data_IF_174588883654
#
_entry.id   IF_174588883654
#
_cell.length_a   1.000
_cell.length_b   1.000
_cell.length_c   1.000
_cell.angle_alpha   90.00
_cell.angle_beta   90.00
_cell.angle_gamma   90.00
#
_symmetry.space_group_name_H-M   'P 1'
#
loop_
_entity.id
_entity.type
_entity.pdbx_description
1 polymer ?
#
# COMPACT_ATOMS: atom_id res chain seq x y z
N UNK A 1 1.11 0.04 30.86
CA UNK A 1 0.86 0.62 29.98
C UNK A 1 0.26 -0.42 28.99
N UNK A 2 -0.19 -0.61 27.85
CA UNK A 2 -0.28 -1.71 26.91
C UNK A 2 -1.96 -2.43 26.82
N UNK A 3 -3.03 -1.38 26.30
CA UNK A 3 -3.89 -1.57 25.96
C UNK A 3 -4.38 -2.57 24.76
N UNK A 4 -4.64 -3.24 24.48
CA UNK A 4 -4.44 -4.35 23.25
C UNK A 4 -5.52 -3.37 21.92
N UNK A 5 -5.16 -2.88 20.58
CA UNK A 5 -5.85 -2.39 19.45
C UNK A 5 -7.22 -3.29 19.63
N UNK A 6 -8.38 -2.00 19.29
CA UNK A 6 -9.35 -3.23 19.11
C UNK A 6 -9.48 -3.40 17.18
N UNK A 7 -10.55 -4.53 17.58
CA UNK A 7 -10.77 -4.89 15.85
C UNK A 7 -10.85 -3.28 14.99
N UNK A 8 -10.27 -3.06 13.70
CA UNK A 8 -9.95 -1.86 13.11
C UNK A 8 -8.92 -1.56 12.83
N UNK A 9 -8.88 -0.48 11.54
CA UNK A 9 -7.67 0.45 11.18
C UNK A 9 -7.46 1.18 12.04
N UNK A 10 -6.03 1.51 12.47
CA UNK A 10 -5.39 2.73 13.26
C UNK A 10 -4.13 3.31 13.05
N UNK A 11 -4.23 4.85 12.98
CA UNK A 11 -3.23 5.39 12.58
C UNK A 11 -2.34 5.38 13.98
N UNK A 12 -1.00 4.98 13.64
CA UNK A 12 -0.13 4.79 14.60
C UNK A 12 0.61 5.76 14.11
N UNK A 13 1.35 6.66 15.32
CA UNK A 13 2.73 7.76 14.93
C UNK A 13 3.92 7.10 16.00
N UNK A 14 4.26 6.87 14.74
CA UNK A 14 5.81 6.52 16.07
C UNK A 14 6.93 7.64 15.38
N UNK A 15 7.42 8.25 16.95
CA UNK A 15 8.12 9.53 16.96
C UNK A 15 9.50 8.97 17.39
N UNK A 16 10.68 9.65 16.75
CA UNK A 16 12.13 9.22 17.40
C UNK A 16 12.20 10.60 18.96
N UNK A 17 12.72 10.07 19.24
CA UNK A 17 12.85 10.52 20.60
C UNK A 17 13.90 11.53 21.25
N UNK A 18 15.19 11.23 19.79
CA UNK A 18 15.68 12.43 20.26
C UNK A 18 15.73 13.21 18.95
N UNK A 19 15.61 13.18 17.82
CA UNK A 19 15.63 14.52 17.02
C UNK A 19 14.04 14.82 16.42
N UNK A 20 13.14 13.96 17.44
CA UNK A 20 11.37 14.12 16.85
C UNK A 20 10.83 13.84 15.54
N UNK A 21 11.58 13.53 14.74
CA UNK A 21 11.29 12.48 13.44
C UNK A 21 10.57 12.46 13.28
N UNK A 22 9.46 11.53 12.82
CA UNK A 22 8.16 11.06 12.80
C UNK A 22 7.47 10.07 11.70
N UNK A 23 7.03 9.45 11.35
CA UNK A 23 6.40 8.62 10.40
C UNK A 23 4.84 7.93 11.14
N UNK A 24 4.14 8.48 10.17
CA UNK A 24 2.57 7.65 10.53
C UNK A 24 2.69 6.32 9.29
N UNK A 25 2.05 5.44 10.30
CA UNK A 25 1.70 3.83 9.68
C UNK A 25 0.53 3.73 9.87
N UNK A 26 -0.28 2.67 9.49
CA UNK A 26 -1.56 2.07 9.41
C UNK A 26 -1.45 1.01 10.18
N UNK A 27 -2.18 0.58 10.71
CA UNK A 27 -2.12 -0.99 11.91
C UNK A 27 -3.70 -1.44 11.26
N UNK A 28 -3.85 -2.67 11.00
CA UNK A 28 -4.92 -3.16 10.37
C UNK A 28 -5.35 -4.54 11.60
N UNK A 29 -6.18 -4.51 12.81
CA UNK A 29 -6.53 -5.39 13.49
C UNK A 29 -7.95 -6.46 12.84
N UNK A 30 -7.50 -7.64 12.31
CA UNK A 30 -8.51 -8.34 11.83
C UNK A 30 -9.06 -9.03 12.92
N UNK A 31 -10.58 -9.64 12.54
CA UNK A 31 -10.87 -10.87 13.27
C UNK A 31 -10.20 -12.26 12.15
N UNK A 32 -10.46 -13.29 13.14
CA UNK A 32 -9.73 -14.77 12.88
C UNK A 32 -10.55 -15.01 11.32
N UNK A 33 -10.23 -15.50 10.31
CA UNK A 33 -10.71 -15.97 9.77
C UNK A 33 -10.99 -14.38 8.59
N UNK A 34 -10.77 -13.39 8.48
CA UNK A 34 -10.96 -12.33 7.44
C UNK A 34 -10.19 -13.10 6.10
N UNK A 35 -10.88 -12.60 5.44
CA UNK A 35 -10.75 -13.29 3.80
C UNK A 35 -9.54 -11.73 3.42
N UNK A 36 -8.89 -11.72 2.56
CA UNK A 36 -8.26 -10.84 1.84
C UNK A 36 -7.69 -10.97 0.26
N UNK A 37 -7.67 -9.91 -0.20
CA UNK A 37 -6.91 -10.07 -1.76
C UNK A 37 -5.83 -9.01 -2.03
N UNK A 38 -4.75 -9.69 -2.18
CA UNK A 38 -2.95 -9.12 -2.53
C UNK A 38 -3.68 -8.85 -4.48
N UNK A 39 -3.20 -7.59 -4.12
CA UNK A 39 -2.97 -7.03 -5.77
C UNK A 39 -1.56 -6.41 -5.86
N UNK A 40 -0.90 -6.90 -7.29
CA UNK A 40 0.73 -6.34 -7.65
C UNK A 40 0.27 -5.24 -7.86
N UNK A 41 0.74 -3.67 -7.65
CA UNK A 41 0.70 -2.53 -7.67
C UNK A 41 1.38 -3.04 -9.68
N UNK A 42 2.91 -3.18 -9.49
CA UNK A 42 3.57 -3.56 -10.83
C UNK A 42 3.43 -4.25 -11.50
N UNK A 43 2.42 -3.94 -12.86
CA UNK A 43 2.08 -4.72 -14.12
C UNK A 43 0.75 -4.99 -13.73
N UNK A 44 0.24 -5.66 -12.77
CA UNK A 44 -1.06 -5.86 -12.55
C UNK A 44 -2.44 -4.84 -12.48
N UNK A 45 -1.81 -3.73 -11.61
CA UNK A 45 -2.47 -2.95 -11.52
C UNK A 45 -2.04 -1.43 -12.59
N UNK A 46 -0.98 -1.27 -12.73
CA UNK A 46 -0.33 -0.21 -14.07
C UNK A 46 -0.15 -1.65 -14.82
N UNK A 47 -0.85 -0.22 -16.34
CA UNK A 47 -0.73 -0.92 -17.49
C UNK A 47 1.32 -1.43 -18.63
N UNK A 48 1.80 -0.93 -17.33
CA UNK A 48 3.21 -0.75 -17.71
C UNK A 48 4.23 -0.75 -16.89
N UNK A 49 5.59 -1.02 -17.22
CA UNK A 49 6.20 -1.31 -16.25
C UNK A 49 7.77 -0.33 -16.43
N UNK A 50 7.74 0.91 -16.89
CA UNK A 50 8.35 1.83 -17.14
C UNK A 50 9.29 1.94 -16.51
N UNK A 51 11.09 1.72 -15.95
CA UNK A 51 11.88 2.01 -14.82
C UNK A 51 11.99 3.32 -15.19
N UNK A 52 11.43 4.41 -15.90
CA UNK A 52 11.94 6.01 -16.18
C UNK A 52 10.55 6.87 -15.73
N UNK A 53 9.57 6.05 -16.06
CA UNK A 53 8.00 7.16 -16.10
C UNK A 53 7.24 7.63 -14.88
N UNK A 54 7.12 8.73 -14.38
CA UNK A 54 7.10 9.42 -13.41
C UNK A 54 5.47 8.94 -13.50
N UNK A 55 4.54 8.23 -14.10
CA UNK A 55 3.12 8.18 -13.96
C UNK A 55 3.05 7.01 -15.59
N UNK A 56 2.72 5.70 -14.25
CA UNK A 56 2.23 4.84 -14.91
C UNK A 56 0.84 4.65 -15.14
N UNK A 57 0.70 4.01 -16.63
CA UNK A 57 -0.95 4.34 -16.82
C UNK A 57 -1.50 3.35 -16.23
N UNK A 58 -2.79 3.46 -15.59
CA UNK A 58 -3.55 2.23 -14.88
C UNK A 58 -4.31 1.02 -15.96
N UNK A 59 -4.03 0.03 -15.57
CA UNK A 59 -4.53 -1.08 -16.30
C UNK A 59 -6.15 -1.38 -16.54
N UNK A 60 -6.58 -1.33 -17.83
CA UNK A 60 -7.83 -1.38 -18.36
C UNK A 60 -8.78 -2.31 -17.34
N UNK A 61 -9.71 -1.63 -15.86
CA UNK A 61 -10.30 -2.76 -15.45
C UNK A 61 -10.11 -2.83 -14.24
N UNK A 62 -8.66 -2.51 -13.88
CA UNK A 62 -7.96 -2.65 -12.69
C UNK A 62 -8.42 -2.22 -11.51
N UNK A 63 -9.14 -0.76 -11.35
CA UNK A 63 -9.78 0.04 -10.59
C UNK A 63 -11.11 -0.82 -10.12
N UNK A 64 -11.97 -1.29 -11.24
CA UNK A 64 -13.25 -1.91 -11.31
C UNK A 64 -12.81 -3.14 -10.43
N UNK A 65 -12.18 -4.36 -10.51
CA UNK A 65 -11.53 -5.40 -10.18
C UNK A 65 -11.51 -5.11 -8.27
N UNK A 66 -10.89 -4.42 -8.15
CA UNK A 66 -9.74 -3.83 -6.79
C UNK A 66 -11.31 -3.49 -6.05
N UNK A 67 -12.38 -2.93 -6.82
CA UNK A 67 -13.91 -2.14 -6.05
C UNK A 67 -14.66 -3.33 -6.21
N UNK A 68 -14.52 -4.29 -6.93
CA UNK A 68 -15.26 -5.50 -6.50
C UNK A 68 -15.10 -6.33 -5.76
N UNK A 69 -13.94 -6.83 -5.32
CA UNK A 69 -13.47 -7.21 -4.33
C UNK A 69 -13.80 -6.59 -3.14
N UNK A 70 -13.23 -5.49 -2.99
CA UNK A 70 -13.63 -4.24 -1.51
C UNK A 70 -14.92 -4.03 -1.10
N UNK A 71 -16.08 -3.95 -2.14
CA UNK A 71 -17.18 -4.00 -1.71
C UNK A 71 -17.99 -5.41 -1.65
N UNK A 72 -17.21 -6.42 -1.50
CA UNK A 72 -17.20 -7.92 -0.94
C UNK A 72 -17.05 -7.91 0.59
N UNK A 73 -16.51 -6.86 1.05
CA UNK A 73 -15.64 -6.63 2.07
C UNK A 73 -14.33 -7.44 2.28
N UNK A 74 -13.70 -7.85 1.38
CA UNK A 74 -12.77 -8.81 1.32
C UNK A 74 -11.42 -7.05 1.93
N UNK A 75 -10.57 -7.59 2.82
CA UNK A 75 -9.63 -6.81 2.69
C UNK A 75 -8.62 -6.26 1.84
N UNK A 76 -8.40 -5.44 1.33
CA UNK A 76 -7.38 -5.45 0.42
C UNK A 76 -6.00 -4.93 0.74
N UNK A 77 -4.92 -5.63 0.49
CA UNK A 77 -3.59 -5.44 -0.07
C UNK A 77 -2.96 -5.28 -1.30
N UNK A 78 -1.99 -4.06 -1.38
CA UNK A 78 -1.59 -3.19 -2.13
C UNK A 78 -0.22 -3.51 -1.82
N UNK A 79 0.79 -4.40 -3.23
CA UNK A 79 2.29 -4.96 -3.10
C UNK A 79 2.98 -4.51 -3.74
N UNK A 80 3.95 -3.89 -3.38
CA UNK A 80 4.74 -3.10 -4.50
C UNK A 80 6.34 -3.60 -4.52
N UNK A 81 7.07 -4.34 -5.42
CA UNK A 81 8.50 -4.08 -6.01
C UNK A 81 9.21 -3.08 -5.86
N UNK A 82 9.03 -1.50 -6.02
CA UNK A 82 9.25 -0.74 -5.92
C UNK A 82 10.16 0.01 -4.19
N UNK A 83 11.68 1.01 -4.67
CA UNK A 83 12.11 1.26 -3.56
C UNK A 83 11.16 1.71 -2.26
N UNK A 84 11.27 0.94 -1.27
CA UNK A 84 10.49 2.20 -0.07
C UNK A 84 10.60 3.65 -0.23
N UNK A 85 11.63 4.36 -0.07
CA UNK A 85 11.19 5.83 -0.94
C UNK A 85 10.42 6.38 -2.11
N UNK A 86 9.66 5.36 -2.27
CA UNK A 86 8.74 5.85 -3.58
C UNK A 86 7.38 5.29 -2.44
N UNK A 87 7.59 5.46 -1.22
CA UNK A 87 6.02 5.30 -0.54
C UNK A 87 4.91 6.29 -0.81
N UNK A 88 5.20 7.61 -0.88
CA UNK A 88 4.30 8.67 -1.19
C UNK A 88 4.11 8.67 -2.75
N UNK A 89 5.03 8.74 -3.13
CA UNK A 89 4.67 8.38 -4.80
C UNK A 89 3.40 7.33 -5.17
N UNK A 90 3.89 6.32 -4.79
CA UNK A 90 3.01 4.80 -5.06
C UNK A 90 1.15 5.54 -4.19
N UNK A 91 1.30 5.75 -3.05
CA UNK A 91 0.46 5.77 -2.21
C UNK A 91 -0.66 6.77 -2.85
N UNK A 92 0.34 8.32 -3.30
CA UNK A 92 -0.36 9.01 -4.37
C UNK A 92 -1.40 8.67 -5.49
N UNK A 93 -0.49 7.98 -5.85
CA UNK A 93 -0.72 7.06 -7.64
C UNK A 93 -2.47 6.70 -7.17
N UNK A 94 -2.75 5.49 -6.30
CA UNK A 94 -3.16 4.79 -6.39
C UNK A 94 -4.31 5.84 -5.45
N UNK A 95 -4.14 6.98 -4.82
CA UNK A 95 -4.96 7.94 -4.71
C UNK A 95 -5.41 8.43 -5.68
N UNK A 96 -4.46 8.82 -6.80
CA UNK A 96 -5.47 10.04 -7.84
C UNK A 96 -6.22 9.17 -9.12
N UNK A 97 -5.90 7.85 -8.86
CA UNK A 97 -6.77 6.75 -9.96
C UNK A 97 -7.09 5.73 -9.22
N UNK A 98 -8.28 6.85 -7.83
CA UNK A 98 -9.52 6.30 -7.18
C UNK A 98 -9.14 4.80 -6.93
N UNK A 99 -8.39 4.39 -6.71
CA UNK A 99 -8.38 2.92 -5.74
C UNK A 99 -9.18 3.07 -4.88
N UNK A 100 -9.58 1.45 -4.10
CA UNK A 100 -10.05 2.36 -2.86
C UNK A 100 -9.06 1.97 -1.70
N UNK A 101 -9.22 2.48 -0.72
CA UNK A 101 -7.82 2.95 0.36
C UNK A 101 -7.49 1.24 1.31
N UNK A 102 -6.90 1.31 0.97
CA UNK A 102 -6.16 -0.40 1.48
C UNK A 102 -4.86 -0.12 2.59
N UNK A 103 -4.40 -1.63 2.68
CA UNK A 103 -2.76 -1.47 3.51
C UNK A 103 -2.32 -1.26 2.04
N UNK A 104 -1.00 -0.96 2.22
CA UNK A 104 0.30 -1.05 1.18
C UNK A 104 1.81 -1.35 1.43
N UNK A 105 1.81 -2.58 0.78
CA UNK A 105 3.40 -3.17 1.86
C UNK A 105 4.21 -2.96 0.24
N UNK A 106 5.19 -2.26 1.02
CA UNK A 106 6.80 -2.33 -0.01
C UNK A 106 7.56 -3.76 0.68
N UNK A 107 7.78 -4.39 -0.59
CA UNK A 107 8.77 -5.80 -0.04
C UNK A 107 10.08 -4.81 -0.13
N UNK A 108 10.96 -5.55 0.92
CA UNK A 108 12.25 -5.26 0.62
C UNK A 108 12.94 -6.02 -0.56
N UNK A 109 13.42 -4.68 -1.23
CA UNK A 109 14.06 -4.41 -2.52
C UNK A 109 15.13 -5.63 -2.11
N UNK A 110 15.66 -6.20 -3.21
CA UNK A 110 17.11 -7.16 -3.08
C UNK A 110 18.13 -6.62 -3.21
N UNK A 111 17.98 -4.98 -3.87
CA UNK A 111 18.97 -3.64 -3.64
C UNK A 111 18.85 -2.79 -2.82
N UNK A 112 19.55 -2.64 -2.45
CA UNK A 112 19.55 -0.62 -1.23
C UNK A 112 20.19 0.16 -2.30
N UNK A 113 20.28 -0.10 -3.66
CA UNK A 113 21.36 0.70 -4.74
C UNK A 113 20.08 1.25 -5.38
N UNK A 114 19.84 2.69 -5.62
CA UNK A 114 18.94 3.73 -6.62
C UNK A 114 19.28 3.39 -7.20
N UNK A 115 20.39 3.20 -8.23
CA UNK A 115 20.92 3.73 -9.14
C UNK A 115 21.37 2.04 -10.10
N UNK A 116 21.08 0.91 -10.11
CA UNK A 116 21.47 0.03 -10.57
C UNK A 116 19.93 -0.53 -11.25
#
# INVERSE_FOLDING_TARGET
>A
MGTRLPVGVHCVKMVVHGDRSFLDLFVAVVPKGTRFVVFSVDGSLTGSVSVTGRDPRVRPGAVDVVRFWHDLGYLIIYMTARPDMQQRVVGSWLALHNFPHALLFFTPSFSTDPLR
#
